data_IF_249923759756
#
_entry.id   IF_249923759756
#
_cell.length_a   1.000
_cell.length_b   1.000
_cell.length_c   1.000
_cell.angle_alpha   90.00
_cell.angle_beta   90.00
_cell.angle_gamma   90.00
#
_symmetry.space_group_name_H-M   'P 1'
#
loop_
_entity.id
_entity.type
_entity.pdbx_description
1 polymer ?
#
# COMPACT_ATOMS: atom_id res chain seq x y z
N UNK A 1 -11.65 18.61 0.82
CA UNK A 1 -12.25 18.61 2.21
C UNK A 1 -11.24 17.94 2.93
N UNK A 2 -10.85 18.27 4.20
CA UNK A 2 -9.79 17.52 5.06
C UNK A 2 -10.37 16.33 5.36
N UNK A 3 -9.52 14.77 5.22
CA UNK A 3 -9.55 13.85 6.20
C UNK A 3 -8.46 13.66 6.65
N UNK A 4 -8.17 14.38 7.36
CA UNK A 4 -6.77 14.10 8.62
C UNK A 4 -7.25 12.49 10.02
N UNK A 5 -6.46 11.86 9.61
CA UNK A 5 -6.67 10.76 11.16
C UNK A 5 -6.87 11.98 12.29
N UNK A 6 -7.76 11.85 12.66
CA UNK A 6 -7.60 12.43 14.24
C UNK A 6 -7.05 11.25 15.25
N UNK A 7 -6.36 12.30 16.15
CA UNK A 7 -5.69 11.17 17.21
C UNK A 7 -4.38 10.13 16.96
N UNK A 8 -3.33 11.01 15.89
CA UNK A 8 -1.99 10.97 15.91
C UNK A 8 -1.32 12.45 16.14
N UNK A 9 -0.90 12.15 17.98
CA UNK A 9 0.29 13.35 18.25
C UNK A 9 1.70 12.97 17.06
N UNK A 10 1.42 14.18 16.45
CA UNK A 10 2.81 14.62 15.67
C UNK A 10 3.87 14.94 15.72
N UNK A 11 3.91 16.20 17.33
CA UNK A 11 4.72 16.86 17.53
C UNK A 11 5.37 17.12 18.84
N UNK A 12 5.92 15.28 19.38
CA UNK A 12 6.48 15.37 20.64
C UNK A 12 7.63 14.33 20.35
N UNK A 13 8.75 14.95 20.47
CA UNK A 13 10.02 13.44 20.77
C UNK A 13 10.15 13.08 21.86
N UNK A 14 9.60 12.01 21.59
CA UNK A 14 9.98 10.90 23.15
C UNK A 14 10.46 9.54 22.92
N UNK A 15 10.91 8.81 23.66
CA UNK A 15 10.89 7.14 23.79
C UNK A 15 9.88 6.32 23.34
N UNK A 16 8.40 6.92 23.54
CA UNK A 16 7.21 6.69 23.01
C UNK A 16 6.71 7.07 22.31
N UNK A 17 7.22 7.85 21.40
CA UNK A 17 6.92 8.62 19.98
C UNK A 17 6.57 7.69 18.69
N UNK A 18 5.88 7.52 18.29
CA UNK A 18 5.17 6.53 17.39
C UNK A 18 5.44 7.04 15.70
N UNK A 19 6.48 8.64 16.14
CA UNK A 19 6.35 9.37 14.89
C UNK A 19 8.10 9.39 14.63
N UNK A 20 8.80 8.04 14.66
CA UNK A 20 9.81 7.92 13.68
C UNK A 20 9.53 7.99 12.37
N UNK A 21 8.57 7.54 11.99
CA UNK A 21 8.07 7.68 10.18
C UNK A 21 7.28 9.41 10.32
N UNK A 22 7.83 10.00 9.06
CA UNK A 22 7.75 11.22 8.73
C UNK A 22 6.49 11.21 7.55
N UNK A 23 5.31 10.34 8.58
CA UNK A 23 3.99 9.84 6.80
C UNK A 23 3.78 10.30 6.01
N UNK A 24 3.42 11.84 6.45
CA UNK A 24 3.13 12.90 5.85
C UNK A 24 3.69 13.76 5.49
N UNK A 25 5.00 13.76 5.74
CA UNK A 25 5.97 14.27 4.57
C UNK A 25 6.68 13.77 3.63
N UNK A 26 6.36 12.03 3.45
CA UNK A 26 6.56 10.79 2.65
C UNK A 26 5.56 11.25 1.26
N UNK A 27 4.55 11.21 2.32
CA UNK A 27 2.94 11.08 1.27
C UNK A 27 3.24 12.43 0.16
N UNK A 28 3.18 14.11 0.58
CA UNK A 28 3.78 14.89 0.15
C UNK A 28 4.97 14.97 -0.79
N UNK A 29 6.05 14.67 -0.74
CA UNK A 29 7.13 14.19 -1.68
C UNK A 29 6.43 13.30 -2.37
N UNK A 30 5.85 12.22 -2.63
CA UNK A 30 5.33 11.34 -3.22
C UNK A 30 4.41 12.37 -4.38
N UNK A 31 3.42 12.55 -3.65
CA UNK A 31 2.94 13.88 -4.39
C UNK A 31 3.22 14.67 -5.16
N UNK A 32 4.57 15.41 -4.95
CA UNK A 32 5.09 16.39 -5.84
C UNK A 32 6.14 15.79 -6.88
N UNK A 33 6.87 13.93 -6.39
CA UNK A 33 7.29 13.51 -7.74
C UNK A 33 6.57 12.71 -8.42
N UNK A 34 5.23 12.29 -8.48
CA UNK A 34 4.49 12.10 -9.56
C UNK A 34 3.96 12.59 -10.19
N UNK A 35 3.34 13.78 -9.10
CA UNK A 35 3.00 15.18 -9.99
C UNK A 35 3.59 15.79 -11.03
N UNK A 36 5.50 15.66 -11.30
CA UNK A 36 6.20 16.31 -11.72
C UNK A 36 6.57 15.13 -13.22
N UNK A 37 6.43 14.05 -12.77
CA UNK A 37 6.56 13.20 -13.64
C UNK A 37 5.08 12.73 -14.51
N UNK A 38 3.61 13.57 -14.54
CA UNK A 38 2.52 13.65 -15.79
C UNK A 38 1.67 12.85 -14.69
N UNK A 39 1.94 11.61 -13.47
CA UNK A 39 1.31 11.28 -13.02
C UNK A 39 -0.29 11.64 -12.05
N UNK A 40 -1.24 11.24 -12.06
CA UNK A 40 -2.05 11.84 -11.13
C UNK A 40 -2.29 11.15 -10.07
N UNK A 41 -2.22 11.85 -8.70
CA UNK A 41 -2.24 11.25 -7.78
C UNK A 41 -3.68 11.61 -6.91
N UNK A 42 -4.22 10.52 -6.34
CA UNK A 42 -5.34 10.51 -5.68
C UNK A 42 -5.03 9.68 -4.01
N UNK A 43 -5.29 10.37 -2.79
CA UNK A 43 -5.02 10.10 -1.69
C UNK A 43 -7.00 9.22 -1.13
N UNK A 44 -6.11 7.92 -1.15
CA UNK A 44 -7.50 7.26 -0.32
C UNK A 44 -7.44 6.79 1.17
N UNK A 45 -8.28 6.72 1.85
CA UNK A 45 -8.81 6.34 2.82
C UNK A 45 -8.26 5.06 3.46
N UNK A 46 -7.24 4.74 4.11
CA UNK A 46 -5.82 3.51 4.42
C UNK A 46 -7.12 2.51 5.41
N UNK A 47 -7.90 3.39 5.82
CA UNK A 47 -8.68 2.67 7.23
C UNK A 47 -9.16 1.14 7.16
N UNK A 48 -8.95 0.24 7.96
CA UNK A 48 -9.85 -1.23 7.83
C UNK A 48 -8.87 -2.11 6.19
N UNK A 49 -7.98 -1.21 5.37
CA UNK A 49 -7.88 -1.81 3.71
C UNK A 49 -7.23 -3.60 4.43
N UNK A 50 -6.58 -3.40 5.34
CA UNK A 50 -5.64 -4.81 5.88
C UNK A 50 -6.92 -5.98 6.36
N UNK A 51 -8.15 -5.68 6.38
CA UNK A 51 -9.07 -6.51 7.13
C UNK A 51 -10.04 -7.29 6.64
N UNK A 52 -10.43 -7.07 5.47
CA UNK A 52 -10.72 -7.74 4.29
C UNK A 52 -10.12 -7.69 2.70
N UNK A 53 -10.43 -8.97 2.64
CA UNK A 53 -9.65 -9.54 1.28
C UNK A 53 -9.79 -8.85 0.07
N UNK A 54 -9.54 -8.14 -1.00
CA UNK A 54 -9.17 -7.70 -1.95
C UNK A 54 -10.28 -8.11 -2.69
N UNK A 55 -10.47 -9.48 -2.94
CA UNK A 55 -11.58 -10.57 -4.18
C UNK A 55 -12.56 -10.74 -3.56
N UNK A 56 -12.62 -10.87 -2.38
CA UNK A 56 -14.03 -11.60 -1.75
C UNK A 56 -14.55 -10.53 -0.72
N UNK A 57 -14.26 -9.12 -0.26
CA UNK A 57 -14.68 -8.89 0.43
C UNK A 57 -14.87 -9.01 2.07
N UNK A 58 -14.46 -10.76 2.08
CA UNK A 58 -14.42 -11.50 3.53
C UNK A 58 -13.65 -11.01 4.54
N UNK A 59 -14.12 -10.93 6.04
CA UNK A 59 -12.90 -10.53 6.73
C UNK A 59 -12.02 -11.50 6.81
N UNK A 60 -10.55 -11.47 6.68
CA UNK A 60 -9.58 -12.20 6.97
C UNK A 60 -8.33 -12.43 8.04
N UNK A 61 -8.32 -13.55 8.30
CA UNK A 61 -7.00 -14.07 9.38
C UNK A 61 -5.49 -13.59 8.93
N UNK A 62 -4.82 -12.98 9.76
CA UNK A 62 -3.54 -12.58 10.14
C UNK A 62 -2.62 -13.43 10.66
N UNK A 63 -2.41 -14.50 10.62
CA UNK A 63 -1.20 -15.20 11.23
C UNK A 63 -0.47 -15.83 10.26
N UNK A 64 0.37 -16.06 9.99
CA UNK A 64 1.55 -15.46 10.79
C UNK A 64 1.41 -13.93 10.04
N UNK A 65 1.86 -13.30 10.68
CA UNK A 65 2.49 -11.50 10.52
C UNK A 65 2.71 -11.49 8.97
N UNK A 66 2.41 -10.97 8.17
CA UNK A 66 2.69 -10.63 6.64
C UNK A 66 1.85 -11.31 5.53
N UNK A 67 0.56 -12.14 6.08
CA UNK A 67 0.12 -13.32 5.28
C UNK A 67 -0.91 -13.04 5.76
N UNK A 68 -2.15 -12.93 4.76
CA UNK A 68 -3.47 -12.91 4.79
C UNK A 68 -3.94 -13.95 4.19
N UNK A 69 -4.86 -14.87 4.86
CA UNK A 69 -5.65 -15.82 4.76
C UNK A 69 -6.89 -15.59 4.64
N UNK A 70 -7.90 -15.89 3.54
CA UNK A 70 -9.61 -15.92 3.72
C UNK A 70 -10.38 -17.00 3.32
N UNK A 71 -11.57 -17.20 4.37
CA UNK A 71 -11.96 -17.94 4.07
C UNK A 71 -12.25 -18.87 2.95
N UNK A 72 -12.21 -18.38 2.16
CA UNK A 72 -12.59 -18.96 0.13
C UNK A 72 -11.15 -19.55 -0.07
N UNK A 73 -10.33 -19.91 0.57
CA UNK A 73 -8.87 -20.17 0.48
C UNK A 73 -7.35 -19.33 -0.19
N UNK A 74 -8.03 -18.40 -0.44
CA UNK A 74 -7.54 -17.10 -1.20
C UNK A 74 -5.91 -16.50 -0.46
N UNK A 75 -4.60 -16.63 -0.16
CA UNK A 75 -3.78 -16.65 0.50
C UNK A 75 -3.12 -15.41 -0.26
N UNK A 76 -2.45 -14.43 0.12
CA UNK A 76 -1.95 -13.42 -0.49
C UNK A 76 -0.70 -12.62 0.56
N UNK A 77 0.30 -12.10 0.53
CA UNK A 77 1.09 -11.29 0.86
C UNK A 77 -0.29 -9.99 1.88
N UNK A 78 -0.18 -10.06 2.80
CA UNK A 78 -0.63 -8.69 3.71
C UNK A 78 -0.84 -6.82 2.81
N UNK A 79 0.32 -6.55 2.36
CA UNK A 79 0.96 -5.38 2.10
C UNK A 79 -0.38 -5.20 0.21
N UNK A 80 0.52 -6.57 -0.09
CA UNK A 80 -0.48 -6.86 -1.29
C UNK A 80 -2.31 -6.64 -1.36
N UNK A 81 -2.83 -7.23 -0.80
CA UNK A 81 -4.00 -7.52 -0.13
C UNK A 81 -4.16 -5.88 0.13
N UNK A 82 -3.74 -5.04 1.15
CA UNK A 82 -4.06 -3.49 1.06
C UNK A 82 -3.62 -2.77 0.09
N UNK A 83 -2.93 -3.05 -0.47
CA UNK A 83 -2.67 -2.01 -1.86
C UNK A 83 -4.03 -2.12 -2.83
N UNK A 84 -4.38 -3.63 -2.60
CA UNK A 84 -5.29 -3.74 -3.82
C UNK A 84 -6.60 -3.30 -3.36
N UNK A 85 -6.65 -3.11 -1.91
CA UNK A 85 -7.75 -2.76 -1.33
C UNK A 85 -8.53 -1.09 -1.34
N UNK A 86 -7.01 -0.71 -1.71
CA UNK A 86 -6.52 1.08 -1.86
C UNK A 86 -7.33 1.47 -3.02
N UNK A 87 -6.34 0.50 -4.27
CA UNK A 87 -7.07 0.45 -5.60
C UNK A 87 -8.08 0.38 -5.90
N UNK A 88 -9.20 -0.80 -5.26
CA UNK A 88 -10.29 -0.87 -5.66
C UNK A 88 -11.19 0.34 -4.94
N UNK A 89 -10.92 0.73 -3.89
CA UNK A 89 -11.41 1.92 -3.42
C UNK A 89 -11.44 3.43 -4.21
N UNK A 90 -10.02 3.65 -4.47
CA UNK A 90 -10.21 5.02 -5.50
C UNK A 90 -10.36 4.56 -6.82
N UNK A 91 -10.55 3.39 -6.91
CA UNK A 91 -11.09 3.26 -8.90
C UNK A 91 -12.74 3.42 -8.24
N UNK A 92 -13.67 3.07 -7.22
CA UNK A 92 -14.96 3.18 -7.04
C UNK A 92 -15.03 4.71 -6.84
N UNK A 93 -14.94 5.37 -6.12
CA UNK A 93 -14.75 6.71 -6.35
C UNK A 93 -14.70 7.37 -7.25
N UNK A 94 -13.69 6.89 -8.03
CA UNK A 94 -13.41 7.95 -9.44
C UNK A 94 -14.76 7.14 -10.54
N UNK A 95 -15.69 6.45 -10.06
CA UNK A 95 -16.39 5.80 -10.74
C UNK A 95 -16.23 4.68 -12.11
N UNK A 96 -15.04 4.32 -11.69
CA UNK A 96 -14.52 2.89 -13.07
C UNK A 96 -14.85 1.57 -12.17
N UNK A 97 -15.07 1.05 -12.62
CA UNK A 97 -15.73 -0.59 -12.94
C UNK A 97 -14.77 -0.90 -13.64
N UNK A 98 -13.71 -1.79 -13.11
CA UNK A 98 -12.63 -2.83 -13.61
C UNK A 98 -12.01 -3.53 -12.23
N UNK A 99 -11.73 -4.75 -13.13
CA UNK A 99 -11.22 -6.00 -12.13
C UNK A 99 -9.95 -5.76 -11.53
N UNK A 100 -9.60 -6.18 -10.15
CA UNK A 100 -8.17 -6.43 -9.57
C UNK A 100 -7.56 -7.28 -10.29
N UNK A 101 -6.30 -6.99 -10.52
CA UNK A 101 -5.47 -7.69 -11.21
C UNK A 101 -5.04 -9.22 -10.74
N UNK A 102 -5.58 -10.07 -11.17
CA UNK A 102 -5.06 -11.30 -10.77
C UNK A 102 -3.97 -11.91 -10.50
N UNK A 103 -2.77 -11.80 -11.07
CA UNK A 103 -1.77 -11.54 -11.04
C UNK A 103 -0.32 -10.27 -11.07
N UNK A 104 -0.10 -10.07 -9.54
CA UNK A 104 0.97 -8.92 -9.22
C UNK A 104 2.62 -9.21 -9.11
N UNK A 105 2.92 -8.69 -10.46
CA UNK A 105 4.52 -8.99 -10.43
C UNK A 105 5.17 -8.20 -9.35
N UNK A 106 6.63 -8.59 -8.60
CA UNK A 106 6.87 -8.01 -7.75
C UNK A 106 8.05 -8.33 -8.31
N UNK A 107 8.44 -6.85 -8.33
CA UNK A 107 10.19 -6.09 -9.09
C UNK A 107 10.57 -5.71 -8.21
N UNK A 108 12.04 -5.89 -7.67
CA UNK A 108 13.11 -5.63 -6.92
C UNK A 108 13.29 -4.73 -7.25
N UNK A 109 14.37 -3.50 -6.74
CA UNK A 109 15.37 -2.21 -7.09
C UNK A 109 16.21 -2.23 -6.07
N UNK A 110 17.52 -1.87 -6.42
CA UNK A 110 18.84 -1.83 -5.50
C UNK A 110 19.24 -0.24 -6.17
N UNK A 111 18.93 0.86 -5.10
CA UNK A 111 19.62 2.44 -5.24
C UNK A 111 21.09 2.27 -5.20
N UNK A 112 22.13 2.42 -6.42
CA UNK A 112 23.50 2.99 -6.08
C UNK A 112 23.57 4.17 -5.92
N UNK A 113 24.72 5.01 -5.93
CA UNK A 113 24.63 6.26 -5.80
C UNK A 113 25.01 6.91 -7.24
N UNK A 114 25.12 6.26 -8.36
CA UNK A 114 24.54 6.39 -9.70
C UNK A 114 23.51 5.92 -10.37
N UNK A 115 22.83 5.16 -10.15
CA UNK A 115 21.20 4.81 -10.68
C UNK A 115 20.51 3.51 -9.45
N UNK A 116 19.09 3.64 -9.99
CA UNK A 116 18.39 2.44 -9.72
C UNK A 116 18.41 1.39 -10.59
N UNK A 117 19.31 0.46 -9.92
CA UNK A 117 19.27 -1.02 -10.61
C UNK A 117 18.17 -1.79 -10.36
N UNK A 118 17.56 -3.07 -11.72
CA UNK A 118 16.66 -3.71 -11.02
C UNK A 118 17.42 -5.08 -10.39
N UNK A 119 16.97 -5.56 -9.34
CA UNK A 119 17.39 -6.87 -8.54
C UNK A 119 17.34 -7.80 -9.63
N UNK A 120 18.09 -8.93 -10.39
CA UNK A 120 17.61 -10.03 -10.82
C UNK A 120 17.63 -11.07 -9.69
N UNK A 121 16.50 -11.98 -9.88
CA UNK A 121 15.97 -12.93 -8.95
C UNK A 121 17.38 -13.72 -9.05
N UNK A 122 17.96 -14.43 -8.33
CA UNK A 122 18.80 -15.43 -8.35
C UNK A 122 18.14 -16.99 -8.93
N UNK A 123 17.06 -16.81 -8.65
CA UNK A 123 16.28 -18.09 -9.26
C UNK A 123 15.09 -18.08 -9.93
N UNK A 124 14.73 -18.76 -11.19
CA UNK A 124 13.32 -18.77 -11.89
C UNK A 124 12.51 -18.60 -11.19
N UNK A 125 11.06 -17.83 -11.23
CA UNK A 125 9.89 -18.01 -10.48
C UNK A 125 9.18 -19.49 -11.21
N UNK A 126 9.39 -20.18 -9.53
CA UNK A 126 8.74 -21.50 -9.84
C UNK A 126 6.84 -21.27 -9.98
#
# INVERSE_FOLDING_TARGET
MRACARNIVQEKPGKGNTNLWSYRRLVERLAVTLQNHGIATFKVPEDGTSRLCARHSCEVTRKPRGLVRCPHGHTTHADLNAALNILARGLSALGLATELPGRVKVYSFLPTPSRVIKKERPYPAV
#
